data_IF_510904445007
#
_entry.id   IF_510904445007
#
_cell.length_a   1.000
_cell.length_b   1.000
_cell.length_c   1.000
_cell.angle_alpha   90.00
_cell.angle_beta   90.00
_cell.angle_gamma   90.00
#
_symmetry.space_group_name_H-M   'P 1'
#
loop_
_entity.id
_entity.type
_entity.pdbx_description
1 polymer ?
#
# COMPACT_ATOMS: atom_id res chain seq x y z
N UNK A 1 -36.55 -10.84 56.43
CA UNK A 1 -35.02 -10.75 56.22
C UNK A 1 -35.19 -10.39 54.91
N UNK A 2 -34.14 -9.32 54.38
CA UNK A 2 -33.99 -9.06 53.56
C UNK A 2 -32.79 -9.15 52.35
N UNK A 3 -33.25 -9.65 50.97
CA UNK A 3 -32.98 -9.98 49.76
C UNK A 3 -32.92 -8.99 48.68
N UNK A 4 -32.40 -7.68 48.68
CA UNK A 4 -31.61 -6.99 47.54
C UNK A 4 -31.07 -7.71 46.92
N UNK A 5 -31.34 -7.77 45.33
CA UNK A 5 -30.84 -8.48 43.87
C UNK A 5 -30.33 -6.88 43.49
N UNK A 6 -28.71 -6.60 43.41
CA UNK A 6 -28.67 -5.72 43.42
C UNK A 6 -27.93 -5.89 41.53
N UNK A 7 -28.14 -5.94 40.37
CA UNK A 7 -27.54 -6.48 39.14
C UNK A 7 -26.35 -5.98 38.58
N UNK A 8 -25.21 -5.94 39.32
CA UNK A 8 -24.34 -5.13 38.47
C UNK A 8 -24.17 -5.29 36.85
N UNK A 9 -24.54 -4.67 36.02
CA UNK A 9 -23.88 -4.58 34.69
C UNK A 9 -22.40 -4.28 34.31
N UNK A 10 -22.08 -4.50 34.83
CA UNK A 10 -20.24 -4.67 34.43
C UNK A 10 -19.90 -4.58 32.76
N UNK A 11 -19.58 -3.78 32.25
CA UNK A 11 -19.31 -3.77 30.89
C UNK A 11 -17.73 -4.32 30.89
N UNK A 12 -17.52 -5.11 30.24
CA UNK A 12 -15.93 -5.27 30.44
C UNK A 12 -15.27 -5.09 28.94
N UNK A 13 -14.86 -4.44 28.89
CA UNK A 13 -13.81 -3.70 28.02
C UNK A 13 -12.68 -5.01 27.72
N UNK A 14 -13.03 -5.70 26.60
CA UNK A 14 -12.22 -6.60 26.10
C UNK A 14 -10.73 -6.06 25.64
N UNK A 15 -9.67 -5.53 26.02
CA UNK A 15 -8.42 -5.53 26.04
C UNK A 15 -7.85 -6.36 25.03
N UNK A 16 -7.72 -6.16 23.83
CA UNK A 16 -6.75 -7.19 22.93
C UNK A 16 -5.35 -7.65 23.64
N UNK A 17 -5.24 -8.39 24.39
CA UNK A 17 -3.91 -9.22 25.06
C UNK A 17 -2.97 -9.61 24.10
N UNK A 18 -1.84 -9.57 23.87
CA UNK A 18 -0.86 -9.99 22.82
C UNK A 18 -0.61 -11.07 23.24
N UNK A 19 -1.03 -12.16 22.30
CA UNK A 19 -0.37 -13.73 22.30
C UNK A 19 0.73 -14.13 22.52
N UNK A 20 1.41 -14.72 23.10
CA UNK A 20 2.25 -15.02 24.00
C UNK A 20 3.07 -16.28 22.84
N UNK A 21 3.82 -16.03 21.96
CA UNK A 21 4.31 -16.89 21.55
C UNK A 21 5.13 -18.34 22.61
N UNK A 22 4.46 -19.36 22.41
CA UNK A 22 4.58 -20.43 23.34
C UNK A 22 6.32 -20.86 23.24
N UNK A 23 7.31 -20.85 23.39
CA UNK A 23 8.86 -21.45 23.19
C UNK A 23 8.52 -22.68 23.93
N UNK A 24 9.10 -24.07 23.01
CA UNK A 24 8.78 -25.15 23.31
C UNK A 24 9.30 -25.67 24.50
N UNK A 25 8.67 -26.45 25.69
CA UNK A 25 8.93 -27.80 26.04
C UNK A 25 7.42 -28.59 26.27
N UNK A 26 8.14 -30.07 26.27
CA UNK A 26 7.50 -31.28 26.20
C UNK A 26 5.89 -31.20 25.77
N UNK A 27 6.18 -31.54 24.78
CA UNK A 27 4.90 -32.22 24.66
C UNK A 27 5.00 -32.89 23.16
N UNK A 28 4.84 -34.13 22.64
CA UNK A 28 5.10 -34.65 21.73
C UNK A 28 2.95 -35.01 20.89
N UNK A 29 3.05 -33.88 20.40
CA UNK A 29 1.80 -33.73 19.31
C UNK A 29 2.46 -33.97 17.48
N UNK A 30 1.67 -35.35 17.51
CA UNK A 30 2.52 -35.22 15.81
C UNK A 30 1.90 -34.57 15.04
N UNK A 31 2.91 -33.04 14.53
CA UNK A 31 2.30 -32.14 13.83
C UNK A 31 3.18 -33.39 13.25
N UNK A 32 1.97 -34.44 12.49
CA UNK A 32 2.53 -34.57 10.97
C UNK A 32 1.17 -33.94 9.95
N UNK A 33 1.27 -32.68 10.29
CA UNK A 33 1.09 -31.74 9.41
C UNK A 33 1.73 -32.36 8.14
N UNK A 34 1.94 -33.05 7.36
CA UNK A 34 2.67 -32.30 5.82
C UNK A 34 2.84 -31.46 5.92
N UNK A 35 4.16 -30.93 5.82
CA UNK A 35 4.47 -29.66 5.99
C UNK A 35 4.31 -28.67 4.41
N UNK A 36 3.26 -28.20 4.53
CA UNK A 36 2.24 -27.61 3.07
C UNK A 36 3.90 -27.09 2.96
N UNK A 37 3.92 -26.97 1.77
CA UNK A 37 5.15 -26.57 0.85
C UNK A 37 5.19 -24.94 0.93
N UNK A 38 3.85 -24.54 1.07
CA UNK A 38 3.28 -23.14 1.16
C UNK A 38 3.70 -22.59 2.70
N UNK A 39 4.42 -23.83 3.87
CA UNK A 39 4.42 -22.81 4.75
C UNK A 39 6.30 -22.30 4.87
N UNK A 40 6.77 -23.19 4.27
CA UNK A 40 8.20 -23.02 4.53
C UNK A 40 8.93 -21.91 3.18
N UNK A 41 7.80 -21.78 1.99
CA UNK A 41 8.58 -21.21 0.77
C UNK A 41 8.06 -19.38 1.65
N UNK A 42 7.24 -19.26 2.05
CA UNK A 42 6.25 -18.21 2.46
C UNK A 42 7.46 -17.67 3.79
N UNK A 43 8.43 -18.12 4.67
CA UNK A 43 9.31 -18.21 5.32
C UNK A 43 10.77 -17.89 4.33
N UNK A 44 10.63 -18.47 3.07
CA UNK A 44 11.82 -18.22 2.77
C UNK A 44 11.72 -16.74 1.81
N UNK A 45 10.35 -16.47 1.71
CA UNK A 45 9.94 -15.14 0.40
C UNK A 45 10.46 -14.03 1.74
N UNK A 46 9.93 -14.26 3.02
CA UNK A 46 9.95 -13.28 4.63
C UNK A 46 11.29 -12.93 4.36
N UNK A 47 12.59 -13.90 4.11
CA UNK A 47 13.91 -13.40 4.31
C UNK A 47 14.48 -13.12 3.22
N UNK A 48 13.66 -13.23 2.06
CA UNK A 48 13.84 -12.34 0.64
C UNK A 48 14.06 -10.88 0.75
N UNK A 49 12.72 -10.25 1.31
CA UNK A 49 12.31 -8.81 1.08
C UNK A 49 12.87 -8.29 2.28
N UNK A 50 13.93 -8.85 2.95
CA UNK A 50 14.90 -8.19 4.07
C UNK A 50 16.54 -7.80 3.49
N UNK A 51 16.43 -8.49 2.01
CA UNK A 51 17.64 -8.63 0.94
C UNK A 51 17.99 -7.12 0.96
N UNK A 52 19.11 -6.64 0.48
CA UNK A 52 19.64 -5.33 -0.37
C UNK A 52 19.20 -5.19 -1.42
N UNK A 53 18.13 -4.46 -2.15
CA UNK A 53 18.05 -4.59 -3.62
C UNK A 53 18.37 -4.82 -4.53
N UNK A 54 20.22 -4.81 -4.75
CA UNK A 54 20.87 -5.36 -5.26
C UNK A 54 20.93 -7.39 -5.51
N UNK A 55 21.13 -7.38 -4.37
CA UNK A 55 20.77 -9.04 -4.56
C UNK A 55 18.80 -9.23 -4.60
N UNK A 56 18.40 -8.82 -4.16
CA UNK A 56 16.64 -8.96 -4.47
C UNK A 56 16.67 -9.23 -6.57
N UNK A 57 17.75 -8.24 -7.00
CA UNK A 57 17.30 -8.31 -8.33
C UNK A 57 17.97 -9.54 -9.16
N UNK A 58 19.49 -9.95 -8.08
CA UNK A 58 19.86 -11.20 -8.64
C UNK A 58 19.03 -12.49 -8.48
N UNK A 59 18.03 -12.22 -7.42
CA UNK A 59 17.21 -13.72 -6.94
C UNK A 59 15.84 -13.26 -8.12
N UNK A 60 15.23 -12.28 -8.67
CA UNK A 60 14.35 -12.48 -9.82
C UNK A 60 15.20 -12.89 -10.75
N UNK A 61 16.41 -13.12 -11.24
CA UNK A 61 16.70 -13.45 -12.54
C UNK A 61 16.78 -14.66 -12.55
N UNK A 62 17.52 -15.35 -11.52
CA UNK A 62 17.04 -16.92 -10.80
C UNK A 62 16.17 -17.52 -11.23
N UNK A 63 15.07 -16.96 -10.29
CA UNK A 63 13.64 -17.43 -10.40
C UNK A 63 12.95 -17.06 -11.77
N UNK A 64 13.13 -16.31 -12.56
CA UNK A 64 13.08 -16.01 -14.05
C UNK A 64 13.27 -17.05 -14.83
N UNK A 65 14.61 -17.54 -14.21
CA UNK A 65 14.67 -18.89 -15.53
C UNK A 65 14.54 -20.04 -14.69
N UNK A 66 14.24 -20.42 -13.13
CA UNK A 66 13.56 -21.38 -12.91
C UNK A 66 12.06 -21.30 -13.51
N UNK A 67 11.60 -20.57 -13.28
CA UNK A 67 9.80 -20.80 -14.16
C UNK A 67 10.06 -20.67 -15.57
N UNK A 68 11.13 -20.08 -16.29
CA UNK A 68 10.94 -20.79 -17.97
C UNK A 68 11.57 -22.26 -17.95
N UNK A 69 12.30 -22.47 -16.98
CA UNK A 69 12.66 -24.15 -17.11
C UNK A 69 11.15 -25.66 -16.78
N UNK A 70 10.86 -24.63 -15.54
CA UNK A 70 9.53 -24.99 -15.07
C UNK A 70 8.63 -24.21 -14.77
N UNK A 71 7.06 -24.63 -15.88
CA UNK A 71 5.93 -23.37 -15.72
C UNK A 71 4.69 -24.23 -14.81
N UNK A 72 5.68 -24.92 -13.54
CA UNK A 72 4.69 -25.30 -12.24
C UNK A 72 3.79 -23.94 -11.86
N UNK A 73 2.68 -24.49 -10.71
CA UNK A 73 1.50 -23.47 -10.15
C UNK A 73 2.90 -22.72 -9.12
N UNK A 74 3.77 -23.62 -8.49
CA UNK A 74 4.90 -22.80 -7.21
C UNK A 74 5.88 -21.91 -8.06
N UNK A 75 6.74 -22.40 -8.95
CA UNK A 75 7.49 -21.78 -9.70
C UNK A 75 6.89 -19.96 -10.02
N UNK A 76 5.92 -20.54 -10.65
CA UNK A 76 4.40 -19.50 -10.45
C UNK A 76 4.23 -18.33 -9.87
N UNK A 77 3.78 -18.64 -8.91
CA UNK A 77 3.28 -18.08 -7.61
C UNK A 77 4.50 -17.50 -6.73
N UNK A 78 5.58 -18.25 -6.93
CA UNK A 78 7.13 -17.41 -6.38
C UNK A 78 7.42 -16.10 -7.19
N UNK A 79 7.21 -16.04 -8.63
CA UNK A 79 7.28 -14.94 -9.18
C UNK A 79 6.45 -13.96 -8.95
N UNK A 80 5.51 -14.14 -9.32
CA UNK A 80 4.00 -13.38 -9.03
C UNK A 80 4.32 -12.87 -7.85
N UNK A 81 4.71 -13.37 -6.50
CA UNK A 81 4.48 -13.31 -5.15
C UNK A 81 5.49 -11.94 -5.02
N UNK A 82 6.88 -11.98 -5.74
CA UNK A 82 8.15 -11.19 -5.70
C UNK A 82 7.90 -9.70 -6.11
N UNK A 83 7.06 -10.39 -7.46
CA UNK A 83 6.67 -9.00 -8.65
C UNK A 83 5.83 -7.77 -7.90
N UNK A 84 4.78 -8.64 -7.09
CA UNK A 84 3.36 -7.83 -6.06
C UNK A 84 3.91 -7.03 -4.97
N UNK A 85 5.25 -7.58 -4.55
CA UNK A 85 5.28 -7.31 -3.17
C UNK A 85 6.60 -7.13 -2.82
N UNK A 86 7.91 -7.13 -3.82
CA UNK A 86 9.03 -6.76 -3.74
C UNK A 86 9.36 -5.13 -3.17
N UNK A 87 10.65 -4.51 -3.54
CA UNK A 87 10.78 -3.57 -3.69
C UNK A 87 10.63 -2.86 -4.76
N UNK A 88 10.40 -1.49 -4.96
CA UNK A 88 10.36 -0.52 -6.35
C UNK A 88 11.11 -0.97 -7.45
N UNK A 89 12.54 -1.50 -7.63
CA UNK A 89 13.30 -1.87 -8.67
C UNK A 89 12.70 -3.58 -9.26
N UNK A 90 12.01 -3.92 -8.52
CA UNK A 90 11.32 -5.61 -8.64
C UNK A 90 9.96 -5.84 -9.15
N UNK A 91 9.54 -4.78 -8.40
CA UNK A 91 8.47 -4.40 -9.01
C UNK A 91 7.58 -4.67 -10.05
N UNK A 92 6.62 -5.48 -10.79
CA UNK A 92 5.86 -5.33 -11.83
C UNK A 92 4.44 -5.64 -11.57
N UNK A 93 3.60 -5.01 -11.32
CA UNK A 93 2.00 -5.50 -11.22
C UNK A 93 1.45 -6.12 -12.16
N UNK A 94 1.97 -5.67 -13.49
CA UNK A 94 0.99 -6.17 -14.41
C UNK A 94 1.13 -7.74 -14.78
N UNK A 95 2.87 -7.74 -14.85
CA UNK A 95 3.30 -9.01 -15.09
C UNK A 95 2.97 -10.13 -13.78
N UNK A 96 2.98 -9.79 -12.86
CA UNK A 96 2.25 -10.45 -11.31
C UNK A 96 1.31 -11.03 -11.93
N UNK A 97 -0.15 -10.08 -12.27
CA UNK A 97 -1.19 -10.45 -12.95
C UNK A 97 -1.27 -11.54 -13.77
N UNK A 98 -0.60 -11.40 -14.52
CA UNK A 98 -0.15 -12.19 -15.83
C UNK A 98 -0.12 -13.88 -15.35
N UNK A 99 1.04 -13.75 -14.74
CA UNK A 99 1.39 -15.16 -14.06
C UNK A 99 0.35 -15.91 -13.35
N UNK A 100 -0.45 -14.87 -12.71
CA UNK A 100 -1.62 -15.05 -11.60
C UNK A 100 -3.02 -15.93 -12.70
N UNK A 101 -3.17 -15.04 -13.68
CA UNK A 101 -4.09 -15.70 -14.39
C UNK A 101 -3.90 -16.89 -15.24
N UNK A 102 -2.79 -17.29 -15.45
CA UNK A 102 -2.23 -17.66 -16.48
C UNK A 102 -2.33 -19.17 -15.63
N UNK A 103 -2.52 -19.39 -14.40
CA UNK A 103 -2.43 -20.75 -13.46
C UNK A 103 -3.19 -21.38 -14.11
N UNK A 104 -3.15 -22.84 -14.11
CA UNK A 104 -4.00 -23.73 -14.55
C UNK A 104 -4.78 -24.09 -13.33
N UNK A 105 -6.07 -24.10 -13.01
CA UNK A 105 -6.99 -24.12 -11.48
C UNK A 105 -7.43 -25.77 -11.26
N UNK A 106 -7.33 -26.50 -12.29
CA UNK A 106 -7.01 -28.01 -12.56
C UNK A 106 -6.40 -28.41 -11.45
N UNK A 107 -4.71 -28.18 -11.72
CA UNK A 107 -3.55 -28.81 -11.69
C UNK A 107 -3.32 -28.00 -10.38
N UNK A 108 -3.77 -27.04 -9.53
CA UNK A 108 -3.33 -26.16 -8.62
C UNK A 108 -3.87 -26.65 -7.01
N UNK A 109 -3.53 -27.18 -6.24
CA UNK A 109 -3.98 -26.96 -4.97
C UNK A 109 -4.76 -25.74 -4.71
N UNK A 110 -5.88 -26.01 -3.93
CA UNK A 110 -6.69 -24.68 -3.09
C UNK A 110 -6.21 -23.92 -2.30
N UNK A 111 -4.97 -24.25 -1.28
CA UNK A 111 -4.41 -23.25 -1.07
C UNK A 111 -3.52 -22.36 -1.72
N UNK A 112 -3.04 -22.65 -2.58
CA UNK A 112 -2.26 -22.28 -3.80
C UNK A 112 -3.08 -21.04 -4.61
N UNK A 113 -4.17 -21.17 -4.68
CA UNK A 113 -5.69 -20.64 -5.52
C UNK A 113 -5.90 -19.51 -4.61
N UNK A 114 -6.01 -19.53 -3.17
CA UNK A 114 -6.30 -19.10 -2.48
C UNK A 114 -5.69 -17.91 -2.03
N UNK A 115 -4.60 -17.86 -2.62
CA UNK A 115 -3.17 -17.41 -1.83
C UNK A 115 -3.05 -16.39 -3.52
N UNK A 116 -3.15 -17.31 -4.60
CA UNK A 116 -3.60 -16.49 -5.60
C UNK A 116 -4.09 -15.42 -5.79
N UNK A 117 -5.75 -15.47 -5.24
CA UNK A 117 -6.46 -14.54 -4.64
C UNK A 117 -6.26 -13.66 -4.12
N UNK A 118 -5.58 -13.86 -3.03
CA UNK A 118 -5.38 -12.86 -2.56
C UNK A 118 -3.98 -12.04 -2.88
N UNK A 119 -3.24 -12.09 -3.61
CA UNK A 119 -1.97 -11.39 -3.97
C UNK A 119 -2.97 -10.55 -5.39
N UNK A 120 -3.70 -11.57 -6.43
CA UNK A 120 -5.06 -10.63 -7.35
C UNK A 120 -5.63 -9.77 -6.83
N UNK A 121 -6.40 -9.51 -5.46
CA UNK A 121 -6.34 -8.29 -4.97
C UNK A 121 -5.93 -7.16 -4.87
N UNK A 122 -4.34 -7.60 -4.15
CA UNK A 122 -3.77 -6.71 -3.60
C UNK A 122 -2.51 -5.85 -4.73
N UNK A 123 -2.89 -6.76 -5.97
CA UNK A 123 -2.94 -6.09 -7.42
C UNK A 123 -3.69 -4.98 -7.97
N UNK A 124 -4.95 -5.60 -7.63
CA UNK A 124 -5.80 -4.46 -8.05
C UNK A 124 -6.19 -3.19 -7.09
N UNK A 125 -6.14 -3.79 -5.94
CA UNK A 125 -5.83 -2.56 -5.21
C UNK A 125 -4.62 -1.72 -5.24
N UNK A 126 -3.78 -1.86 -5.64
CA UNK A 126 -2.69 -1.21 -6.28
C UNK A 126 -2.25 -0.37 -6.86
N UNK A 127 -2.55 -1.00 -8.25
CA UNK A 127 -3.01 -0.14 -9.51
C UNK A 127 -4.07 0.85 -9.27
N UNK A 128 -5.19 0.31 -8.39
CA UNK A 128 -6.38 1.38 -8.44
C UNK A 128 -5.78 2.70 -7.63
N UNK A 129 -4.98 2.06 -6.56
CA UNK A 129 -4.26 3.50 -5.59
C UNK A 129 -3.06 4.22 -6.61
N UNK A 130 -2.37 3.63 -7.34
CA UNK A 130 -1.99 4.52 -8.15
C UNK A 130 -2.75 5.29 -9.08
N UNK A 131 -3.25 4.72 -9.42
CA UNK A 131 -4.36 5.41 -10.45
C UNK A 131 -5.24 6.90 -10.04
N UNK A 132 -5.14 6.44 -9.01
CA UNK A 132 -5.95 7.54 -8.28
C UNK A 132 -5.24 8.76 -7.47
N UNK A 133 -3.68 8.37 -7.52
CA UNK A 133 -3.11 9.05 -6.51
C UNK A 133 -1.92 10.15 -8.28
N UNK A 134 -1.95 9.43 -9.09
CA UNK A 134 -1.82 10.64 -10.40
C UNK A 134 -2.71 11.35 -10.73
N UNK A 135 -4.05 11.01 -10.51
CA UNK A 135 -5.35 11.91 -10.64
C UNK A 135 -5.79 12.56 -9.26
N UNK A 136 -5.47 12.54 -8.28
CA UNK A 136 -4.78 13.55 -6.80
C UNK A 136 -4.15 14.14 -7.37
N UNK A 137 -3.06 13.98 -8.28
CA UNK A 137 -1.86 15.14 -8.42
C UNK A 137 -2.32 16.25 -9.54
N UNK A 138 -3.03 15.01 -10.53
CA UNK A 138 -3.36 16.26 -11.84
C UNK A 138 -4.50 17.16 -10.74
N UNK A 139 -5.51 16.90 -10.08
CA UNK A 139 -6.21 17.79 -9.74
C UNK A 139 -5.88 18.47 -8.87
N UNK A 140 -4.31 18.20 -7.92
CA UNK A 140 -3.72 19.50 -6.87
C UNK A 140 -3.26 20.72 -7.60
N UNK A 141 -2.51 19.89 -8.50
CA UNK A 141 -1.55 20.78 -9.67
C UNK A 141 -2.56 21.83 -10.75
N UNK A 142 -3.85 21.78 -10.92
CA UNK A 142 -4.96 22.36 -11.40
C UNK A 142 -5.71 23.51 -10.08
N UNK A 143 -5.57 23.18 -8.89
CA UNK A 143 -5.87 24.08 -8.43
C UNK A 143 -5.00 25.34 -7.53
N UNK A 144 -3.98 24.55 -7.75
CA UNK A 144 -2.63 25.69 -7.84
C UNK A 144 -2.88 26.27 -8.48
N UNK A 145 -2.74 26.38 -9.66
CA UNK A 145 -2.72 27.40 -10.52
C UNK A 145 -3.78 28.23 -10.62
N UNK A 146 -5.36 27.63 -10.16
CA UNK A 146 -6.45 28.37 -10.17
C UNK A 146 -5.97 29.42 -9.05
N UNK A 147 -5.68 29.09 -7.82
CA UNK A 147 -5.07 29.88 -6.98
C UNK A 147 -4.12 30.66 -7.24
N UNK A 148 -3.54 30.71 -7.35
CA UNK A 148 -2.02 31.77 -8.26
C UNK A 148 -2.53 32.58 -9.37
N UNK A 149 -3.55 32.30 -9.94
CA UNK A 149 -4.18 33.16 -11.09
C UNK A 149 -4.95 34.42 -9.96
N UNK A 150 -6.04 33.77 -9.16
CA UNK A 150 -7.17 34.50 -8.67
C UNK A 150 -6.09 35.39 -7.16
N UNK A 151 -4.83 35.02 -6.79
CA UNK A 151 -3.57 36.10 -6.29
C UNK A 151 -3.36 36.70 -7.34
N UNK A 152 -3.02 36.27 -8.69
CA UNK A 152 -2.79 37.25 -9.46
C UNK A 152 -3.73 38.61 -9.52
N UNK A 153 -4.92 38.35 -9.92
CA UNK A 153 -6.40 39.03 -9.84
C UNK A 153 -5.96 40.13 -8.81
N UNK A 154 -6.27 39.35 -7.36
CA UNK A 154 -6.54 40.59 -6.20
C UNK A 154 -5.47 41.04 -6.51
N UNK A 155 -3.73 40.59 -6.82
CA UNK A 155 -3.30 41.99 -6.40
C UNK A 155 -3.29 43.29 -7.58
N UNK A 156 -3.38 43.06 -8.81
CA UNK A 156 -3.99 43.68 -9.75
C UNK A 156 -4.94 44.54 -9.22
N UNK A 157 -6.07 43.96 -8.74
CA UNK A 157 -7.21 45.31 -8.07
C UNK A 157 -7.10 45.63 -6.90
N UNK A 158 -6.18 45.61 -6.22
CA UNK A 158 -5.66 45.78 -4.39
C UNK A 158 -4.36 47.40 -5.56
N UNK A 159 -3.70 47.09 -6.85
CA UNK A 159 -3.22 48.06 -7.20
C UNK A 159 -3.90 49.12 -8.02
N UNK A 160 -5.07 49.20 -8.39
CA UNK A 160 -6.06 49.73 -8.81
C UNK A 160 -6.95 50.69 -8.07
N UNK A 161 -6.88 50.28 -7.15
CA UNK A 161 -7.56 50.78 -5.58
C UNK A 161 -6.73 51.83 -4.60
N UNK A 162 -5.13 51.34 -4.86
CA UNK A 162 -4.40 52.16 -4.34
C UNK A 162 -4.12 53.38 -5.24
N UNK A 163 -4.25 52.78 -6.91
CA UNK A 163 -3.81 54.20 -7.90
C UNK A 163 -4.79 54.83 -7.71
N UNK A 164 -6.08 54.78 -7.60
CA UNK A 164 -7.80 55.54 -7.17
C UNK A 164 -7.27 56.52 -5.83
N UNK A 165 -7.43 56.02 -5.14
CA UNK A 165 -6.92 56.69 -4.09
C UNK A 165 -6.07 57.60 -4.13
N UNK A 166 -4.65 57.46 -4.86
CA UNK A 166 -3.66 58.22 -4.54
C UNK A 166 -4.13 59.40 -5.81
N UNK A 167 -5.32 59.45 -6.61
CA UNK A 167 -5.68 60.22 -7.42
C UNK A 167 -6.56 61.37 -6.49
N UNK A 168 -7.66 60.27 -5.63
CA UNK A 168 -8.52 61.53 -4.98
C UNK A 168 -7.80 62.11 -3.87
N UNK A 169 -6.50 61.57 -3.31
CA UNK A 169 -6.21 62.67 -2.28
C UNK A 169 -5.61 63.90 -3.08
N UNK A 170 -5.76 64.98 -2.63
CA UNK A 170 -5.24 65.82 -3.25
C UNK A 170 -4.07 66.49 -2.74
N UNK A 171 -2.70 66.55 -3.20
CA UNK A 171 -1.72 66.87 -2.78
C UNK A 171 -2.24 68.13 -2.06
N UNK A 172 -2.09 68.71 -0.77
CA UNK A 172 -1.52 69.84 0.02
C UNK A 172 -0.28 70.60 -0.43
N UNK A 173 -0.62 71.00 -1.97
CA UNK A 173 0.31 72.14 -2.47
C UNK A 173 0.68 73.18 -1.60
N UNK A 174 1.73 72.69 -0.90
CA UNK A 174 2.47 73.75 -0.01
C UNK A 174 2.91 75.05 -0.74
N UNK A 175 2.14 76.36 -0.62
CA UNK A 175 2.35 77.87 -1.44
C UNK A 175 3.34 78.28 -0.59
N UNK A 176 4.70 78.62 -1.15
CA UNK A 176 5.70 78.56 -0.60
C UNK A 176 5.70 80.75 -0.31
N UNK A 177 5.90 81.41 0.26
CA UNK A 177 5.72 82.43 0.25
C UNK A 177 6.69 83.34 -0.74
#
# INVERSE_FOLDING_TARGET
>A
MRKFVLISMSVVLVACQPMPVYHHREGTVPVSVQVDDAALWLEEWHQVLDLPKDKIALILKSWEADFARSNDPRTRLRLALLLTTGPVPVRDQQRARALIEGMDRAETSETTLALAALLQQIIEEQLWSSDRIVELKGESRQLNARVAELEQQLQELTNIEQSIQQRETPGTRKEKP
#
